data_IF_970398016389
#
_entry.id   IF_970398016389
#
_cell.length_a   1.000
_cell.length_b   1.000
_cell.length_c   1.000
_cell.angle_alpha   90.00
_cell.angle_beta   90.00
_cell.angle_gamma   90.00
#
_symmetry.space_group_name_H-M   'P 1'
#
loop_
_entity.id
_entity.type
_entity.pdbx_description
1 polymer ?
#
# COMPACT_ATOMS: atom_id res chain seq x y z
N UNK A 1 -15.42 22.25 -10.74
CA UNK A 1 -16.19 21.09 -10.58
C UNK A 1 -15.74 19.39 -10.66
N UNK A 2 -14.42 20.23 -11.78
CA UNK A 2 -14.12 18.36 -12.73
C UNK A 2 -13.34 18.06 -11.80
N UNK A 3 -12.35 18.90 -11.09
CA UNK A 3 -10.88 18.60 -10.34
C UNK A 3 -11.50 17.88 -8.72
N UNK A 4 -12.71 18.03 -8.32
CA UNK A 4 -13.20 17.56 -7.10
C UNK A 4 -14.03 16.09 -7.33
N UNK A 5 -14.68 15.84 -8.48
CA UNK A 5 -14.89 14.56 -9.01
C UNK A 5 -13.81 13.29 -9.41
N UNK A 6 -12.38 14.21 -10.21
CA UNK A 6 -11.78 13.39 -10.97
C UNK A 6 -10.66 13.46 -9.25
N UNK A 7 -10.55 13.97 -8.46
CA UNK A 7 -10.21 13.43 -7.28
C UNK A 7 -10.53 12.60 -6.16
N UNK A 8 -12.29 12.18 -6.18
CA UNK A 8 -12.77 11.20 -5.52
C UNK A 8 -12.62 9.69 -6.42
N UNK A 9 -12.57 9.81 -7.62
CA UNK A 9 -12.50 8.95 -9.11
C UNK A 9 -11.29 8.38 -8.82
N UNK A 10 -10.26 9.24 -8.77
CA UNK A 10 -8.51 8.69 -8.49
C UNK A 10 -8.58 8.19 -7.03
N UNK A 11 -8.98 9.18 -6.12
CA UNK A 11 -8.59 8.29 -4.92
C UNK A 11 -9.07 6.89 -4.38
N UNK A 12 -10.91 6.59 -4.83
CA UNK A 12 -11.34 5.22 -4.90
C UNK A 12 -10.54 4.38 -5.77
N UNK A 13 -10.24 4.27 -7.17
CA UNK A 13 -9.20 3.65 -7.99
C UNK A 13 -7.80 3.51 -8.01
N UNK A 14 -7.15 4.35 -6.82
CA UNK A 14 -6.04 3.90 -6.00
C UNK A 14 -6.62 2.87 -5.13
N UNK A 15 -6.80 2.91 -4.07
CA UNK A 15 -7.36 2.37 -2.99
C UNK A 15 -7.68 0.75 -3.37
N UNK A 16 -8.56 0.64 -4.33
CA UNK A 16 -8.53 -0.81 -5.36
C UNK A 16 -7.80 -0.64 -6.00
N UNK A 17 -6.72 -0.53 -6.20
CA UNK A 17 -5.67 -0.97 -6.59
C UNK A 17 -4.64 -1.44 -5.67
N UNK A 18 -4.41 -0.36 -4.69
CA UNK A 18 -3.47 -0.62 -3.44
C UNK A 18 -4.19 -2.31 -2.90
N UNK A 19 -5.63 -2.24 -2.62
CA UNK A 19 -5.97 -3.29 -2.29
C UNK A 19 -5.26 -5.00 -3.47
N UNK A 20 -6.04 -4.77 -4.78
CA UNK A 20 -5.64 -5.71 -5.65
C UNK A 20 -4.11 -5.99 -5.49
N UNK A 21 -3.29 -4.84 -5.39
CA UNK A 21 -1.54 -5.14 -5.14
C UNK A 21 -1.79 -5.98 -3.87
N UNK A 22 -1.87 -5.57 -2.86
CA UNK A 22 -1.67 -6.31 -1.27
C UNK A 22 -1.71 -7.76 -1.96
N UNK A 23 -3.02 -7.89 -1.49
CA UNK A 23 -3.72 -9.57 -2.31
C UNK A 23 -2.63 -10.46 -3.26
N UNK A 24 -2.32 -9.58 -4.47
CA UNK A 24 -1.29 -9.76 -5.64
C UNK A 24 0.41 -10.44 -4.71
N UNK A 25 0.70 -9.06 -3.88
CA UNK A 25 1.70 -9.48 -3.66
C UNK A 25 1.88 -10.18 -2.10
N UNK A 26 0.97 -10.36 -1.16
CA UNK A 26 0.76 -10.88 0.36
C UNK A 26 0.52 -12.76 -0.63
N UNK A 27 0.10 -12.88 -1.67
CA UNK A 27 0.03 -14.25 -2.01
C UNK A 27 1.53 -14.47 -2.60
N UNK A 28 1.90 -13.35 -3.62
CA UNK A 28 3.21 -13.74 -3.84
C UNK A 28 4.47 -14.13 -2.46
N UNK A 29 4.46 -13.17 -1.47
CA UNK A 29 5.67 -13.71 -0.66
C UNK A 29 5.16 -14.85 0.08
N UNK A 30 3.68 -14.96 0.43
CA UNK A 30 2.69 -16.32 1.12
C UNK A 30 3.76 -17.76 0.55
N UNK A 31 3.56 -17.24 -0.74
CA UNK A 31 3.93 -19.20 -1.78
C UNK A 31 5.44 -18.69 -1.95
N UNK A 32 6.26 -17.76 -1.89
CA UNK A 32 7.24 -17.69 -2.18
C UNK A 32 8.40 -17.65 -1.13
N UNK A 33 7.51 -18.16 -0.08
CA UNK A 33 8.35 -17.69 1.78
C UNK A 33 10.01 -18.58 1.81
N UNK A 34 9.71 -20.17 1.53
CA UNK A 34 10.75 -20.47 1.68
C UNK A 34 11.80 -19.97 0.59
N UNK A 35 11.58 -19.49 -0.62
CA UNK A 35 12.79 -19.18 -1.62
C UNK A 35 13.15 -17.67 -1.13
N UNK A 36 12.01 -16.67 -0.48
CA UNK A 36 12.89 -15.59 0.18
C UNK A 36 13.55 -15.53 1.48
N UNK A 37 13.32 -16.10 1.77
CA UNK A 37 13.64 -16.63 3.31
C UNK A 37 15.59 -16.79 3.49
N UNK A 38 15.85 -17.44 2.57
CA UNK A 38 17.54 -17.39 2.14
C UNK A 38 17.71 -16.07 1.97
N UNK A 39 17.19 -15.55 0.99
CA UNK A 39 17.81 -14.13 0.38
C UNK A 39 17.57 -13.38 1.36
N UNK A 40 16.82 -12.87 2.61
CA UNK A 40 16.94 -11.76 3.32
C UNK A 40 17.29 -11.97 4.50
N UNK A 41 17.60 -13.39 4.95
CA UNK A 41 18.22 -14.13 6.47
C UNK A 41 17.30 -14.00 7.22
N UNK A 42 15.68 -14.09 7.00
CA UNK A 42 14.46 -14.22 7.81
C UNK A 42 14.05 -15.64 8.11
N UNK A 43 13.41 -15.77 9.36
CA UNK A 43 12.92 -17.38 9.11
C UNK A 43 11.62 -17.32 8.64
N UNK A 44 11.22 -18.70 7.48
CA UNK A 44 10.12 -18.74 6.71
C UNK A 44 8.50 -18.18 7.45
N UNK A 45 8.41 -18.87 8.78
CA UNK A 45 7.13 -18.37 9.29
C UNK A 45 6.91 -16.94 9.05
N UNK A 46 7.93 -16.14 9.47
CA UNK A 46 7.94 -14.49 9.24
C UNK A 46 7.35 -14.36 8.57
N UNK A 47 8.28 -14.33 7.08
CA UNK A 47 7.65 -13.93 6.20
C UNK A 47 6.47 -14.20 5.60
N UNK A 48 5.84 -15.87 5.82
CA UNK A 48 4.87 -16.61 5.08
C UNK A 48 3.55 -15.32 6.16
N UNK A 49 3.84 -15.25 7.60
CA UNK A 49 3.33 -14.46 8.06
C UNK A 49 2.96 -13.00 7.84
N UNK A 50 4.15 -12.35 7.08
CA UNK A 50 3.83 -11.21 6.82
C UNK A 50 2.80 -11.12 5.48
N UNK A 51 3.28 -12.15 4.18
CA UNK A 51 2.36 -12.25 2.94
C UNK A 51 1.04 -12.09 3.82
N UNK A 52 0.14 -13.22 4.72
CA UNK A 52 -0.26 -13.54 5.11
C UNK A 52 -1.67 -11.85 5.50
N UNK A 53 -0.49 -11.47 6.73
CA UNK A 53 -1.14 -10.37 6.98
C UNK A 53 -1.49 -9.17 6.01
N UNK A 54 -0.57 -9.10 4.97
CA UNK A 54 -0.70 -8.38 3.77
C UNK A 54 -1.84 -8.49 2.77
N UNK A 55 -2.20 -9.91 2.74
CA UNK A 55 -3.80 -9.99 2.24
C UNK A 55 -4.70 -9.72 3.05
N UNK A 56 -4.69 -9.69 4.81
CA UNK A 56 -5.49 -9.38 5.23
C UNK A 56 -5.95 -7.92 5.65
N UNK A 57 -4.86 -7.11 5.55
CA UNK A 57 -4.76 -5.73 5.44
C UNK A 57 -5.26 -5.37 4.09
N UNK A 58 -5.29 -5.88 3.05
CA UNK A 58 -6.23 -5.70 1.67
C UNK A 58 -7.61 -5.72 1.87
N UNK A 59 -7.90 -6.99 3.00
CA UNK A 59 -9.61 -6.83 2.93
C UNK A 59 -10.16 -6.01 4.21
N UNK A 60 -9.23 -5.22 5.27
CA UNK A 60 -9.44 -4.57 5.23
C UNK A 60 -9.75 -2.79 4.67
N UNK A 61 -8.45 -2.42 3.78
CA UNK A 61 -8.72 -1.38 3.10
C UNK A 61 -9.66 -1.50 2.33
N UNK A 62 -10.63 -2.91 1.45
CA UNK A 62 -11.89 -2.65 0.88
C UNK A 62 -12.73 -2.49 1.97
N UNK A 63 -12.60 -2.98 3.43
CA UNK A 63 -13.36 -2.68 4.61
C UNK A 63 -13.55 -0.84 4.94
N UNK A 64 -12.64 -0.32 4.79
CA UNK A 64 -12.54 1.12 5.28
C UNK A 64 -12.60 2.25 3.91
N UNK A 65 -12.76 1.63 2.36
CA UNK A 65 -13.86 1.94 1.54
C UNK A 65 -15.28 2.03 2.20
N UNK A 66 -16.10 1.01 2.66
CA UNK A 66 -17.10 0.62 2.53
C UNK A 66 -17.92 1.59 3.47
N UNK A 67 -16.99 2.01 4.83
CA UNK A 67 -17.42 2.38 5.87
C UNK A 67 -17.29 3.85 5.92
N UNK A 68 -16.28 4.12 5.85
CA UNK A 68 -15.05 5.48 6.38
C UNK A 68 -15.60 6.61 4.85
N UNK A 69 -15.54 7.70 5.25
CA UNK A 69 -15.32 8.65 4.29
C UNK A 69 -14.33 8.63 3.27
N UNK A 70 -14.19 8.59 2.35
CA UNK A 70 -12.91 8.66 1.36
C UNK A 70 -11.65 9.36 1.93
N UNK A 71 -11.87 10.71 2.31
CA UNK A 71 -11.01 11.17 2.83
C UNK A 71 -10.00 10.64 3.79
N UNK A 72 -10.68 9.93 5.17
CA UNK A 72 -10.63 9.11 6.03
C UNK A 72 -9.60 7.76 5.61
N UNK A 73 -9.90 7.32 4.59
CA UNK A 73 -9.57 5.86 4.35
C UNK A 73 -8.49 6.26 3.25
N UNK A 74 -8.91 7.30 2.89
CA UNK A 74 -6.97 7.56 1.95
C UNK A 74 -6.19 7.86 3.25
N UNK A 75 -6.06 8.31 4.05
CA UNK A 75 -5.69 8.70 4.64
C UNK A 75 -4.60 8.21 5.50
N UNK A 76 -5.36 6.88 6.00
CA UNK A 76 -5.11 5.49 6.75
C UNK A 76 -4.14 4.52 6.13
N UNK A 77 -4.74 4.56 4.70
CA UNK A 77 -3.68 3.76 3.82
C UNK A 77 -2.59 4.23 3.40
N UNK A 78 -2.57 5.27 3.41
CA UNK A 78 -1.21 6.26 2.66
C UNK A 78 0.07 5.97 3.83
N UNK A 79 -0.73 6.72 5.33
CA UNK A 79 -0.13 6.36 6.37
C UNK A 79 0.88 4.51 6.64
N UNK A 80 -0.21 3.66 6.49
CA UNK A 80 0.56 2.72 6.40
C UNK A 80 1.45 2.01 5.27
N UNK A 81 1.25 2.82 4.03
CA UNK A 81 2.20 2.10 3.14
C UNK A 81 2.99 3.08 3.31
N UNK A 82 3.10 4.16 3.74
CA UNK A 82 4.65 4.97 4.50
C UNK A 82 5.20 3.95 5.50
N UNK A 83 4.61 3.63 6.05
CA UNK A 83 5.29 2.64 6.99
C UNK A 83 6.15 1.64 6.38
N UNK A 84 5.31 1.19 5.79
CA UNK A 84 5.82 -0.47 5.23
C UNK A 84 6.54 0.00 4.23
N UNK A 85 6.43 0.94 3.62
CA UNK A 85 7.91 1.46 2.75
C UNK A 85 9.15 1.42 3.16
N UNK A 86 8.75 1.80 4.34
CA UNK A 86 10.16 2.33 5.37
C UNK A 86 10.80 1.25 5.66
N UNK A 87 9.86 0.22 6.20
CA UNK A 87 9.67 -1.44 6.84
C UNK A 87 10.59 -1.97 5.76
N UNK A 88 10.01 -2.48 4.74
CA UNK A 88 10.37 -3.10 3.27
C UNK A 88 11.88 -2.69 3.27
N UNK A 89 12.02 -1.05 2.99
CA UNK A 89 13.44 -0.48 2.84
C UNK A 89 13.98 -1.41 3.55
N UNK A 90 14.22 -1.13 5.04
CA UNK A 90 14.95 -1.66 5.77
C UNK A 90 15.46 -2.94 6.25
N UNK A 91 15.06 -4.32 5.73
CA UNK A 91 15.10 -5.21 5.03
C UNK A 91 15.97 -5.59 4.17
N UNK A 92 16.30 -4.42 3.17
CA UNK A 92 17.11 -4.37 2.27
C UNK A 92 19.17 -4.63 2.81
N UNK A 93 19.18 -4.02 4.20
CA UNK A 93 20.10 -4.03 4.65
C UNK A 93 20.38 -5.39 5.10
N UNK A 94 19.83 -6.08 5.51
CA UNK A 94 19.96 -7.82 5.39
C UNK A 94 20.04 -8.92 4.43
N UNK A 95 19.90 -8.04 3.12
CA UNK A 95 19.62 -8.75 2.39
C UNK A 95 20.71 -9.27 1.55
N UNK A 96 20.84 -11.01 1.20
CA UNK A 96 22.22 -11.27 0.86
C UNK A 96 23.08 -11.47 -0.29
N UNK A 97 22.21 -10.41 -1.60
CA UNK A 97 22.88 -10.44 -2.72
C UNK A 97 21.94 -8.87 -3.35
N UNK A 98 22.76 -8.46 -4.20
CA UNK A 98 22.51 -6.62 -4.68
C UNK A 98 21.30 -7.35 -5.61
N UNK A 99 20.90 -8.61 -6.04
CA UNK A 99 19.41 -8.41 -6.77
C UNK A 99 18.42 -8.96 -5.58
N UNK A 100 18.58 -9.56 -4.86
CA UNK A 100 17.44 -9.17 -3.62
C UNK A 100 17.56 -8.17 -2.85
N UNK A 101 18.74 -7.23 -2.49
CA UNK A 101 18.64 -5.42 -2.15
C UNK A 101 17.57 -4.93 -3.47
N UNK A 102 17.64 -5.18 -4.82
CA UNK A 102 17.35 -4.99 -5.68
C UNK A 102 15.84 -4.65 -6.02
N UNK A 103 15.30 -5.88 -5.78
CA UNK A 103 13.97 -6.83 -5.62
C UNK A 103 12.87 -6.23 -4.59
N UNK A 104 13.93 -5.88 -3.36
CA UNK A 104 13.46 -5.46 -2.23
C UNK A 104 13.06 -4.17 -1.92
N UNK A 105 13.73 -3.18 -2.41
CA UNK A 105 13.47 -1.81 -2.79
C UNK A 105 12.75 -1.38 -4.21
N UNK A 106 12.43 -2.24 -5.08
CA UNK A 106 11.36 -2.21 -5.69
C UNK A 106 10.49 -1.79 -5.49
N UNK A 107 9.75 -3.11 -4.53
CA UNK A 107 8.21 -3.15 -3.93
C UNK A 107 8.38 -1.76 -3.00
N UNK A 108 9.41 -1.52 -2.22
CA UNK A 108 9.57 -0.07 -1.27
C UNK A 108 8.77 0.81 -1.92
N UNK A 109 9.61 0.85 -3.34
CA UNK A 109 9.35 2.01 -4.31
C UNK A 109 7.99 1.64 -4.56
N UNK A 110 7.26 0.56 -4.93
CA UNK A 110 5.96 0.31 -5.80
C UNK A 110 5.29 1.34 -4.55
N UNK A 111 5.53 0.43 -3.04
CA UNK A 111 4.28 0.73 -2.40
C UNK A 111 4.23 2.10 -1.89
N UNK A 112 5.70 2.88 -2.26
CA UNK A 112 5.74 4.54 -2.09
C UNK A 112 5.01 5.27 -2.70
N UNK A 113 4.77 4.87 -4.20
CA UNK A 113 4.18 5.40 -5.68
C UNK A 113 2.33 5.17 -4.61
N UNK A 114 2.03 3.91 -4.27
CA UNK A 114 1.02 4.11 -3.70
C UNK A 114 0.49 4.91 -2.79
N UNK A 115 1.07 5.36 -1.94
CA UNK A 115 1.17 6.32 -1.02
C UNK A 115 0.76 7.95 -1.23
N UNK A 116 1.77 8.07 -2.75
CA UNK A 116 1.77 9.63 -3.40
C UNK A 116 0.27 9.44 -4.07
N UNK A 117 0.23 8.83 -4.81
CA UNK A 117 -0.94 8.79 -5.34
C UNK A 117 -2.62 8.98 -4.41
N UNK A 118 -2.39 8.61 -3.19
CA UNK A 118 -3.11 8.58 -2.14
C UNK A 118 -3.17 10.18 -1.80
N UNK A 119 -1.84 10.51 -1.50
CA UNK A 119 -1.23 12.26 -1.12
C UNK A 119 -1.60 13.15 -2.24
N UNK A 120 -1.86 12.78 -3.28
CA UNK A 120 -2.42 13.38 -4.57
C UNK A 120 -3.72 14.00 -4.54
N UNK A 121 -4.15 12.48 -4.27
CA UNK A 121 -6.31 12.28 -4.25
C UNK A 121 -6.51 13.07 -3.09
N UNK A 122 -5.83 13.03 -2.09
CA UNK A 122 -6.16 14.04 -0.58
C UNK A 122 -6.37 15.58 -1.05
N UNK A 123 -4.99 15.97 -1.74
CA UNK A 123 -4.81 17.16 -2.13
C UNK A 123 -5.59 17.67 -3.07
N UNK A 124 -6.08 16.86 -4.38
CA UNK A 124 -6.83 17.10 -4.99
C UNK A 124 -8.42 17.53 -4.47
N UNK A 125 -8.75 16.33 -3.27
CA UNK A 125 -10.36 16.71 -2.30
C UNK A 125 -10.22 17.60 -1.49
N UNK A 126 -8.57 17.99 -0.53
CA UNK A 126 -8.91 20.00 -0.57
C UNK A 126 -9.20 20.94 -0.95
N UNK A 127 -8.55 20.76 -2.12
CA UNK A 127 -8.62 22.06 -3.47
C UNK A 127 -9.94 22.41 -3.94
N UNK A 128 -11.43 21.30 -3.32
CA UNK A 128 -12.44 21.83 -3.54
C UNK A 128 -13.07 23.10 -2.78
N UNK A 129 -13.50 23.90 -3.51
CA UNK A 129 -14.95 24.88 -2.51
C UNK A 129 -15.57 24.15 -1.19
N UNK A 130 -15.44 24.58 -0.29
CA UNK A 130 -15.87 24.17 0.86
C UNK A 130 -17.54 24.16 0.62
N UNK A 131 -18.12 25.16 -0.30
CA UNK A 131 -19.57 24.77 -0.38
C UNK A 131 -20.19 23.38 -1.43
N UNK A 132 -19.65 22.70 -1.07
CA UNK A 132 -19.93 21.37 -2.02
C UNK A 132 -19.98 20.36 -0.82
N UNK A 133 -19.73 20.30 0.00
CA UNK A 133 -19.60 19.46 1.05
C UNK A 133 -21.32 19.44 2.07
N UNK A 134 -22.15 19.87 1.46
CA UNK A 134 -23.49 20.20 2.44
C UNK A 134 -24.62 19.77 1.32
N UNK A 135 -24.33 18.99 0.43
CA UNK A 135 -25.05 17.71 -0.53
C UNK A 135 -25.38 16.55 -0.65
#
# INVERSE_FOLDING_TARGET
MTRYADGERIGRRSLRWDAVYCVVLGAAVLVAAPWVGSGVALPVPVIAGVGAAVIVWAGLVVGLLRRLPLRMALRIVMVANVVAAVAVASVSVAAATGFTILVVLAVAVEVALFAASQAAALRLLRLAPAGVASR
#
